data_IF_445433238018
#
_entry.id   IF_445433238018
#
_cell.length_a   1.000
_cell.length_b   1.000
_cell.length_c   1.000
_cell.angle_alpha   90.00
_cell.angle_beta   90.00
_cell.angle_gamma   90.00
#
_symmetry.space_group_name_H-M   'P 1'
#
loop_
_entity.id
_entity.type
_entity.pdbx_description
1 polymer ?
#
# COMPACT_ATOMS: atom_id res chain seq x y z
N UNK A 1 24.19 12.23 -13.21
CA UNK A 1 22.75 11.89 -13.82
C UNK A 1 22.09 11.34 -12.60
N UNK A 2 21.21 11.91 -12.55
CA UNK A 2 20.50 11.74 -11.33
C UNK A 2 19.91 10.21 -11.83
N UNK A 3 18.88 9.78 -10.61
CA UNK A 3 18.72 8.55 -11.60
C UNK A 3 17.44 8.73 -11.16
N UNK A 4 16.61 9.19 -12.14
CA UNK A 4 15.20 9.07 -11.66
C UNK A 4 14.94 7.67 -12.28
N UNK A 5 15.39 6.68 -12.39
CA UNK A 5 14.84 5.83 -11.88
C UNK A 5 14.17 4.93 -10.45
N UNK A 6 14.23 6.18 -9.82
CA UNK A 6 13.91 5.55 -8.09
C UNK A 6 12.70 5.43 -8.44
N UNK A 7 11.89 4.57 -7.86
CA UNK A 7 10.24 4.84 -8.07
C UNK A 7 9.72 5.29 -6.67
N UNK A 8 8.32 6.30 -6.90
CA UNK A 8 7.70 7.30 -5.81
C UNK A 8 7.45 5.95 -4.80
N UNK A 9 6.80 5.05 -5.17
CA UNK A 9 6.68 3.50 -4.67
C UNK A 9 6.84 2.64 -4.48
N UNK A 10 7.72 2.04 -3.88
CA UNK A 10 7.69 -0.02 -4.02
C UNK A 10 7.55 -0.34 -2.57
N UNK A 11 6.73 -1.77 -2.99
CA UNK A 11 6.27 -2.74 -2.02
C UNK A 11 6.85 -3.73 -3.08
N UNK A 12 7.05 -4.47 -1.62
CA UNK A 12 7.83 -5.59 -1.48
C UNK A 12 7.66 -6.32 -0.29
N UNK A 13 6.77 -7.55 -1.45
CA UNK A 13 6.15 -9.05 -0.24
C UNK A 13 5.33 -8.27 0.76
N UNK A 14 4.30 -7.54 0.30
CA UNK A 14 2.90 -7.18 1.03
C UNK A 14 2.68 -8.31 1.76
N UNK A 15 1.88 -8.42 2.63
CA UNK A 15 1.12 -9.59 2.92
C UNK A 15 0.01 -8.90 3.95
N UNK A 16 -1.26 -8.80 3.77
CA UNK A 16 -2.45 -8.57 4.53
C UNK A 16 -3.55 -9.80 4.93
N UNK A 17 -3.37 -9.94 5.98
CA UNK A 17 -4.36 -11.60 6.31
C UNK A 17 -5.05 -10.95 7.27
N UNK A 18 -6.57 -11.72 7.28
CA UNK A 18 -8.07 -10.92 7.75
C UNK A 18 -8.01 -12.10 8.62
N UNK A 19 -7.95 -12.28 10.09
CA UNK A 19 -8.49 -13.47 11.01
C UNK A 19 -9.32 -13.20 11.97
N UNK A 20 -10.03 -14.26 11.20
CA UNK A 20 -11.49 -14.33 11.40
C UNK A 20 -11.89 -15.49 12.40
N UNK A 21 -13.18 -15.74 12.90
CA UNK A 21 -13.26 -17.07 13.71
C UNK A 21 -13.73 -17.79 12.72
N UNK A 22 -13.57 -18.12 11.45
CA UNK A 22 -13.72 -19.00 10.76
C UNK A 22 -12.35 -19.35 9.86
N UNK A 23 -11.53 -18.92 10.10
CA UNK A 23 -9.65 -18.87 9.71
C UNK A 23 -9.31 -17.88 9.23
N UNK A 24 -7.68 -17.64 8.60
CA UNK A 24 -6.90 -16.53 8.00
C UNK A 24 -7.21 -16.49 6.56
N UNK A 25 -7.75 -15.51 6.41
CA UNK A 25 -8.06 -14.93 4.83
C UNK A 25 -7.02 -14.23 4.24
N UNK A 26 -5.84 -14.89 3.25
CA UNK A 26 -4.73 -14.33 3.14
C UNK A 26 -5.28 -12.97 1.71
N UNK A 27 -5.53 -12.10 1.96
CA UNK A 27 -6.17 -11.16 0.94
C UNK A 27 -5.37 -10.61 0.07
N UNK A 28 -4.57 -10.59 0.51
CA UNK A 28 -2.99 -10.14 0.01
C UNK A 28 -1.77 -11.01 0.48
N UNK A 29 -1.22 -11.73 -0.16
CA UNK A 29 -0.34 -12.75 -0.09
C UNK A 29 0.96 -12.56 -0.75
N UNK A 30 2.09 -11.80 -0.76
CA UNK A 30 3.19 -11.73 -1.25
C UNK A 30 3.22 -11.13 -2.64
N UNK A 31 2.63 -9.70 -2.06
CA UNK A 31 2.87 -8.89 -3.32
C UNK A 31 4.05 -8.10 -3.66
N UNK A 32 4.14 -7.61 -5.14
CA UNK A 32 5.61 -6.91 -5.04
C UNK A 32 5.52 -5.62 -6.19
N UNK A 33 5.37 -4.70 -6.36
CA UNK A 33 5.61 -3.91 -7.41
C UNK A 33 5.83 -2.38 -6.87
N UNK A 34 6.22 -1.50 -8.72
CA UNK A 34 6.17 -0.26 -8.18
C UNK A 34 5.85 0.54 -8.57
N UNK A 35 5.51 1.74 -8.26
CA UNK A 35 4.94 2.71 -9.08
C UNK A 35 5.98 3.97 -9.03
N UNK A 36 6.15 4.32 -10.78
CA UNK A 36 6.88 5.15 -10.56
C UNK A 36 6.33 6.90 -10.33
N UNK A 37 7.34 7.53 -10.69
CA UNK A 37 6.75 9.53 -9.91
C UNK A 37 5.90 9.79 -11.89
N UNK A 38 5.15 10.37 -11.03
CA UNK A 38 3.87 10.72 -12.54
C UNK A 38 3.03 9.72 -12.74
N UNK A 39 2.93 8.50 -12.24
CA UNK A 39 1.78 7.23 -12.27
C UNK A 39 1.29 7.03 -11.75
N UNK A 40 0.06 6.44 -11.84
CA UNK A 40 -1.13 6.36 -11.18
C UNK A 40 -1.27 5.30 -10.79
N UNK A 41 -1.19 4.71 -9.19
CA UNK A 41 -1.60 3.47 -8.52
C UNK A 41 -2.53 3.10 -9.58
N UNK A 42 -2.66 2.06 -10.62
CA UNK A 42 -3.83 1.53 -11.03
C UNK A 42 -4.06 0.63 -11.02
N UNK A 43 -4.27 -0.27 -9.81
CA UNK A 43 -4.18 -2.04 -10.02
C UNK A 43 -5.39 -2.39 -10.68
N UNK A 44 -4.94 -2.01 -12.02
CA UNK A 44 -6.10 -2.34 -12.78
C UNK A 44 -5.96 -4.02 -12.95
N UNK A 45 -6.77 -4.20 -13.68
CA UNK A 45 -6.93 -5.95 -14.11
C UNK A 45 -8.51 -6.02 -13.30
N UNK A 46 -8.35 -7.40 -12.33
CA UNK A 46 -8.87 -7.79 -11.47
C UNK A 46 -9.43 -6.88 -10.52
N UNK A 47 -10.60 -7.21 -10.45
CA UNK A 47 -11.54 -5.86 -9.47
C UNK A 47 -11.10 -7.24 -8.16
N UNK A 48 -12.10 -6.01 -7.04
CA UNK A 48 -12.49 -7.29 -6.15
C UNK A 48 -11.30 -6.92 -4.92
N UNK A 49 -11.61 -7.68 -3.99
CA UNK A 49 -10.92 -7.62 -2.26
C UNK A 49 -9.70 -7.23 -2.48
N UNK A 50 -9.04 -7.88 -3.36
CA UNK A 50 -7.37 -7.87 -3.43
C UNK A 50 -6.96 -6.43 -3.65
N UNK A 51 -7.10 -5.41 -4.66
CA UNK A 51 -7.48 -4.42 -4.81
C UNK A 51 -7.29 -3.27 -3.89
N UNK A 52 -8.60 -3.23 -3.47
CA UNK A 52 -8.93 -2.36 -2.61
C UNK A 52 -8.14 -2.43 -1.07
N UNK A 53 -7.68 -3.70 -0.92
CA UNK A 53 -7.16 -4.01 0.27
C UNK A 53 -5.77 -3.85 0.33
N UNK A 54 -5.20 -4.17 -1.23
CA UNK A 54 -3.53 -3.47 -0.69
C UNK A 54 -3.07 -2.08 -1.28
N UNK A 55 -4.54 -0.89 -1.62
CA UNK A 55 -4.65 0.39 -1.39
C UNK A 55 -4.47 0.72 -0.19
N UNK A 56 -5.30 0.32 0.63
CA UNK A 56 -5.60 0.08 2.07
C UNK A 56 -4.29 -0.41 2.97
N UNK A 57 -3.98 -1.35 2.81
CA UNK A 57 -2.54 -2.29 3.24
C UNK A 57 -1.46 -0.66 3.20
N UNK A 58 -1.04 -0.24 1.74
CA UNK A 58 -0.12 0.90 1.50
C UNK A 58 -0.49 2.50 2.24
N UNK A 59 -1.99 2.81 2.92
CA UNK A 59 -1.91 3.56 3.40
C UNK A 59 -2.46 3.47 4.95
N UNK A 60 -2.21 2.30 5.42
CA UNK A 60 -1.92 2.00 6.65
C UNK A 60 -3.85 2.13 7.46
N UNK A 61 -4.38 2.08 6.21
CA UNK A 61 -5.79 2.13 6.78
C UNK A 61 -6.75 0.85 7.10
N UNK A 62 -6.10 -0.62 7.07
CA UNK A 62 -6.33 -1.85 7.10
C UNK A 62 -7.03 -1.97 9.24
N UNK A 63 -7.77 -2.03 9.55
CA UNK A 63 -9.37 -1.74 10.52
C UNK A 63 -8.96 -3.64 10.64
N UNK A 64 -9.41 -4.18 11.82
CA UNK A 64 -9.72 -5.19 12.54
C UNK A 64 -10.85 -5.71 12.03
N UNK A 65 -10.64 -6.87 11.27
CA UNK A 65 -9.87 -7.86 11.77
C UNK A 65 -8.22 -8.88 10.94
N UNK A 66 -8.10 -7.03 10.06
CA UNK A 66 -7.15 -6.98 9.11
C UNK A 66 -5.71 -6.61 9.84
N UNK A 67 -4.72 -6.81 9.15
CA UNK A 67 -3.77 -7.24 9.96
C UNK A 67 -2.67 -7.25 8.91
N UNK A 68 -1.61 -6.17 8.38
CA UNK A 68 -0.27 -5.88 7.87
C UNK A 68 0.91 -7.01 8.69
N UNK A 69 0.66 -8.30 8.23
CA UNK A 69 1.59 -9.10 8.64
C UNK A 69 3.15 -9.21 8.09
N UNK A 70 3.45 -8.66 7.01
CA UNK A 70 4.78 -8.84 6.90
C UNK A 70 4.83 -7.79 5.46
N UNK A 71 5.94 -7.47 5.18
CA UNK A 71 6.50 -6.80 3.82
C UNK A 71 7.28 -5.00 4.61
N UNK A 72 6.99 -4.77 3.11
CA UNK A 72 7.74 -3.57 2.96
C UNK A 72 7.23 -2.53 2.24
N UNK A 73 6.68 -1.07 2.51
CA UNK A 73 6.16 0.05 1.55
C UNK A 73 6.75 1.20 1.70
N UNK A 74 7.79 1.17 1.20
CA UNK A 74 8.42 2.65 0.70
C UNK A 74 8.04 3.30 0.00
N UNK A 75 7.51 4.95 0.41
CA UNK A 75 7.33 6.06 -0.37
C UNK A 75 7.88 6.87 -0.54
N UNK A 76 8.80 7.56 -1.34
CA UNK A 76 9.61 8.26 -0.94
C UNK A 76 11.18 8.21 -0.63
N UNK A 77 11.37 6.53 -1.01
CA UNK A 77 12.27 6.25 0.37
C UNK A 77 12.19 5.80 1.46
N UNK A 78 11.27 5.85 2.21
CA UNK A 78 10.28 6.00 3.72
C UNK A 78 9.67 4.74 3.59
N UNK A 79 10.19 3.63 4.36
CA UNK A 79 9.02 2.80 4.60
C UNK A 79 8.07 3.25 5.48
N UNK A 80 6.90 3.25 5.08
CA UNK A 80 5.46 3.84 5.62
C UNK A 80 5.48 2.73 7.23
N UNK A 81 5.79 1.41 7.16
CA UNK A 81 5.06 0.71 8.01
C UNK A 81 5.88 1.33 9.42
N UNK A 82 6.87 1.95 9.29
CA UNK A 82 7.79 2.36 10.33
C UNK A 82 7.58 3.99 10.54
N UNK A 83 6.63 4.60 9.89
CA UNK A 83 6.32 5.89 10.21
C UNK A 83 5.37 5.97 11.50
N UNK A 84 5.12 7.34 12.35
CA UNK A 84 4.58 7.47 13.32
C UNK A 84 2.87 7.04 12.56
N UNK A 85 1.86 7.22 13.62
CA UNK A 85 0.71 8.04 12.87
C UNK A 85 0.44 9.00 12.56
N UNK A 86 1.43 10.21 13.18
CA UNK A 86 1.24 11.32 13.20
C UNK A 86 1.87 11.77 11.62
N UNK A 87 3.21 10.89 11.32
CA UNK A 87 3.87 10.81 10.15
C UNK A 87 2.91 10.68 9.19
N UNK A 88 2.20 9.27 9.41
CA UNK A 88 1.30 9.02 8.42
C UNK A 88 0.38 9.82 8.00
N UNK A 89 -0.38 10.48 9.11
CA UNK A 89 -1.90 11.53 8.94
C UNK A 89 -1.42 12.43 7.61
N UNK A 90 0.03 13.42 7.92
CA UNK A 90 0.67 14.31 6.82
C UNK A 90 0.72 13.33 5.53
N UNK A 91 1.40 12.05 5.68
CA UNK A 91 1.53 11.21 3.87
C UNK A 91 0.35 11.24 3.44
N UNK A 92 -0.50 10.89 4.38
CA UNK A 92 -2.15 10.46 3.46
C UNK A 92 -2.98 11.79 2.79
N UNK A 93 -2.66 13.14 3.31
CA UNK A 93 -3.07 14.07 2.88
C UNK A 93 -2.67 14.47 1.92
N UNK A 94 -1.33 14.71 2.12
CA UNK A 94 -0.62 15.45 0.87
C UNK A 94 0.24 14.61 0.14
N UNK A 95 0.56 13.70 0.50
CA UNK A 95 1.74 12.95 -0.68
C UNK A 95 1.05 11.98 -1.28
N UNK A 96 -0.14 11.21 -0.89
CA UNK A 96 -0.46 9.48 -1.24
C UNK A 96 -1.46 10.22 -2.47
N UNK A 97 -1.99 10.98 -2.26
CA UNK A 97 -3.35 11.30 -3.20
C UNK A 97 -2.81 11.50 -4.73
N UNK A 98 -1.42 11.90 -4.65
CA UNK A 98 -0.66 11.71 -5.89
C UNK A 98 -1.43 10.31 -6.53
N UNK A 99 -0.98 9.43 -5.73
CA UNK A 99 -0.85 8.08 -6.51
C UNK A 99 -2.57 7.47 -6.47
N UNK A 100 -3.45 7.78 -5.64
CA UNK A 100 -4.30 7.11 -5.53
C UNK A 100 -5.47 8.20 -5.91
N UNK A 101 -5.87 7.35 -7.38
CA UNK A 101 -7.42 8.30 -7.67
C UNK A 101 -8.27 7.44 -7.34
N UNK A 102 -9.20 8.50 -6.87
CA UNK A 102 -10.39 8.23 -6.15
C UNK A 102 -11.76 8.74 -7.32
N UNK A 103 -12.00 7.64 -7.85
CA UNK A 103 -13.35 7.51 -8.49
C UNK A 103 -14.38 8.43 -7.96
N UNK A 104 -14.87 9.08 -8.63
CA UNK A 104 -16.18 9.84 -8.43
C UNK A 104 -17.45 8.79 -8.14
#
# INVERSE_FOLDING_TARGET
MIDKKEPLLEVRNLKTYFFTEDGVVKAVDGVDFTVGRGEVLGLVGESGCGKSVTSLSIMRLIGIPGKVVEGEIFFEGRNLLQLSESEMVHMRGNRMSMIFQQPQ
#
